data_IF_189337807574
#
_entry.id   IF_189337807574
#
_cell.length_a   1.000
_cell.length_b   1.000
_cell.length_c   1.000
_cell.angle_alpha   90.00
_cell.angle_beta   90.00
_cell.angle_gamma   90.00
#
_symmetry.space_group_name_H-M   'P 1'
#
loop_
_entity.id
_entity.type
_entity.pdbx_description
1 polymer ?
#
# COMPACT_ATOMS: atom_id res chain seq x y z
N UNK A 1 -2.14 -44.01 -9.45
CA UNK A 1 -0.34 -43.51 -10.16
C UNK A 1 -0.87 -42.12 -11.60
N UNK A 2 -1.16 -41.01 -11.61
CA UNK A 2 -0.44 -40.04 -10.76
C UNK A 2 -1.21 -39.15 -10.17
N UNK A 3 -1.06 -38.24 -8.37
CA UNK A 3 -1.97 -37.91 -7.81
C UNK A 3 -1.56 -36.19 -8.67
N UNK A 4 -3.00 -36.02 -8.84
CA UNK A 4 -2.78 -34.04 -8.92
C UNK A 4 -2.40 -33.63 -7.76
N UNK A 5 -1.59 -33.10 -7.54
CA UNK A 5 -0.76 -32.41 -6.18
C UNK A 5 -1.49 -31.04 -6.55
N UNK A 6 -2.62 -30.28 -5.93
CA UNK A 6 -3.03 -29.36 -6.15
C UNK A 6 -2.27 -28.50 -5.13
N UNK A 7 -1.26 -28.01 -5.79
CA UNK A 7 -0.07 -27.04 -4.61
C UNK A 7 -1.06 -25.54 -4.05
N UNK A 8 -1.53 -26.24 -2.87
CA UNK A 8 -2.29 -25.31 -1.91
C UNK A 8 -0.48 -24.38 -1.68
N UNK A 9 -1.05 -22.97 -1.88
CA UNK A 9 -0.40 -21.91 -1.75
C UNK A 9 -0.16 -21.71 0.03
N UNK A 10 1.44 -21.72 0.61
CA UNK A 10 1.11 -21.93 1.91
C UNK A 10 0.19 -20.73 2.76
N UNK A 11 0.12 -21.63 3.91
CA UNK A 11 -0.76 -20.61 5.13
C UNK A 11 0.14 -19.94 5.64
N UNK A 12 -0.47 -18.71 5.65
CA UNK A 12 0.23 -17.34 6.20
C UNK A 12 0.89 -17.26 7.43
N UNK A 13 1.70 -17.56 8.38
CA UNK A 13 1.99 -18.14 9.76
C UNK A 13 1.45 -16.96 10.51
N UNK A 14 0.47 -16.74 11.34
CA UNK A 14 -0.47 -15.97 12.53
C UNK A 14 -1.66 -15.88 12.70
N UNK A 15 -1.82 -15.74 13.68
CA UNK A 15 -3.71 -16.05 14.87
C UNK A 15 -4.14 -14.92 13.89
N UNK A 16 -4.39 -14.67 12.85
CA UNK A 16 -5.71 -13.60 12.49
C UNK A 16 -7.01 -14.38 12.86
N UNK A 17 -7.83 -14.07 13.67
CA UNK A 17 -8.53 -14.24 13.69
C UNK A 17 -9.93 -13.89 12.23
N UNK A 18 -10.10 -15.61 12.25
CA UNK A 18 -10.82 -15.39 10.59
C UNK A 18 -12.67 -14.86 10.92
N UNK A 19 -12.55 -13.71 10.39
CA UNK A 19 -13.52 -12.73 10.67
C UNK A 19 -14.30 -13.08 9.21
N UNK A 20 -13.75 -14.34 8.40
CA UNK A 20 -14.83 -14.67 7.53
C UNK A 20 -15.24 -13.46 6.10
N UNK A 21 -13.93 -12.80 6.50
CA UNK A 21 -13.62 -11.92 5.36
C UNK A 21 -13.04 -12.46 4.08
N UNK A 22 -13.33 -12.47 2.48
CA UNK A 22 -12.67 -12.52 1.60
C UNK A 22 -11.54 -12.59 1.50
N UNK A 23 -10.62 -13.78 1.31
CA UNK A 23 -8.96 -13.38 1.02
C UNK A 23 -8.39 -12.36 0.85
N UNK A 24 -7.40 -11.52 1.04
CA UNK A 24 -7.30 -10.40 -0.04
C UNK A 24 -6.87 -11.06 -1.19
N UNK A 25 -7.97 -10.90 -2.28
CA UNK A 25 -7.52 -11.03 -3.63
C UNK A 25 -6.38 -9.24 -3.85
N UNK A 26 -5.89 -9.65 -4.53
CA UNK A 26 -5.09 -8.22 -5.06
C UNK A 26 -3.89 -7.93 -4.81
N UNK A 27 -3.39 -8.60 -4.22
CA UNK A 27 -1.39 -9.05 -4.10
C UNK A 27 -1.37 -10.52 -4.34
N UNK A 28 -1.39 -11.16 -5.21
CA UNK A 28 -1.44 -12.76 -5.54
C UNK A 28 -0.51 -12.68 -6.64
N UNK A 29 -0.49 -11.73 -7.59
CA UNK A 29 1.18 -11.26 -8.80
C UNK A 29 1.86 -10.56 -7.91
N UNK A 30 2.31 -9.92 -6.54
CA UNK A 30 3.08 -10.24 -5.61
C UNK A 30 3.91 -10.39 -5.34
N UNK A 31 5.66 -10.53 -5.43
CA UNK A 31 6.33 -11.10 -5.43
C UNK A 31 6.24 -10.88 -3.47
N UNK A 32 6.58 -12.20 -3.18
CA UNK A 32 6.96 -12.21 -1.64
C UNK A 32 8.53 -12.45 -1.25
N UNK A 33 8.44 -12.38 -0.05
CA UNK A 33 9.83 -12.75 0.49
C UNK A 33 9.69 -13.82 1.64
N UNK A 34 10.54 -14.64 1.65
CA UNK A 34 10.83 -15.35 3.16
C UNK A 34 11.09 -14.87 4.50
N UNK A 35 12.37 -13.76 4.00
CA UNK A 35 13.02 -13.21 5.01
C UNK A 35 12.23 -12.40 5.80
N UNK A 36 12.43 -12.61 7.39
CA UNK A 36 11.73 -12.11 8.14
C UNK A 36 11.94 -10.61 8.09
N UNK A 37 10.90 -9.55 7.97
CA UNK A 37 11.17 -8.40 8.40
C UNK A 37 9.96 -7.73 9.40
N UNK A 38 10.77 -6.43 9.91
CA UNK A 38 10.37 -6.13 10.92
C UNK A 38 9.95 -4.66 10.36
N UNK A 39 8.68 -4.28 11.25
CA UNK A 39 8.22 -2.50 11.29
C UNK A 39 9.63 -1.24 11.02
N UNK A 40 10.75 -1.61 11.48
CA UNK A 40 12.21 -0.42 11.32
C UNK A 40 12.41 -0.57 10.10
N UNK A 41 12.05 -1.67 9.11
CA UNK A 41 12.48 -2.15 8.11
C UNK A 41 11.93 -1.31 7.14
N UNK A 42 11.11 -0.87 7.27
CA UNK A 42 10.49 0.53 6.90
C UNK A 42 10.10 1.94 6.85
N UNK A 43 11.03 2.08 7.97
CA UNK A 43 11.07 3.56 8.41
C UNK A 43 12.37 3.98 7.75
N UNK A 44 11.89 5.20 6.91
CA UNK A 44 12.93 5.71 6.16
C UNK A 44 14.15 6.64 7.00
N UNK A 45 14.98 7.18 6.52
CA UNK A 45 15.89 7.89 7.48
C UNK A 45 15.37 9.58 7.29
N UNK A 46 14.28 10.02 7.07
CA UNK A 46 13.56 11.23 6.74
C UNK A 46 13.06 11.60 8.10
N UNK A 47 13.22 13.03 8.59
CA UNK A 47 12.80 13.35 9.46
C UNK A 47 10.97 13.55 9.31
N UNK A 48 10.19 13.56 10.03
CA UNK A 48 8.83 13.36 9.90
C UNK A 48 8.61 14.73 10.35
N UNK A 49 8.11 15.87 9.52
CA UNK A 49 7.60 17.02 9.44
C UNK A 49 6.39 17.40 9.73
N UNK A 50 5.56 16.31 10.74
CA UNK A 50 4.26 16.79 10.57
C UNK A 50 4.38 17.61 11.91
N UNK A 51 2.98 18.30 12.30
CA UNK A 51 2.90 18.74 13.64
C UNK A 51 3.12 18.03 14.93
N UNK A 52 4.03 18.78 15.93
CA UNK A 52 3.42 17.78 17.59
C UNK A 52 1.59 17.27 17.55
N UNK A 53 1.76 16.18 18.40
CA UNK A 53 0.58 15.83 18.14
C UNK A 53 -0.73 15.14 16.66
N UNK A 54 -0.04 15.58 16.00
CA UNK A 54 -0.89 15.01 14.47
C UNK A 54 -1.39 13.81 14.08
N UNK A 55 -2.66 13.18 13.92
CA UNK A 55 -2.41 11.70 13.67
C UNK A 55 -1.98 11.35 12.54
N UNK A 56 -1.10 11.76 11.63
CA UNK A 56 -0.49 11.01 10.56
C UNK A 56 0.47 9.95 11.36
N UNK A 57 0.99 10.63 12.62
CA UNK A 57 2.22 9.49 13.31
C UNK A 57 1.54 8.50 13.60
N UNK A 58 0.37 8.48 14.18
CA UNK A 58 -0.45 6.83 14.58
C UNK A 58 -0.90 5.99 13.03
N UNK A 59 -1.43 7.06 11.87
CA UNK A 59 -1.28 6.19 10.54
C UNK A 59 0.18 5.61 10.39
N UNK A 60 0.95 6.34 10.23
CA UNK A 60 2.27 5.78 9.46
C UNK A 60 2.78 5.09 10.19
N UNK A 61 2.69 4.71 11.94
CA UNK A 61 3.23 3.41 12.81
C UNK A 61 2.44 2.47 12.29
N UNK A 62 1.35 2.86 12.17
CA UNK A 62 0.10 1.14 11.91
C UNK A 62 0.43 0.52 10.97
N UNK A 63 0.90 1.44 9.38
CA UNK A 63 1.15 1.16 8.25
C UNK A 63 2.70 0.41 8.33
N UNK A 64 3.32 0.85 8.72
CA UNK A 64 4.96 0.40 9.02
C UNK A 64 4.86 -1.02 10.05
N UNK A 65 4.10 -1.37 10.97
CA UNK A 65 4.00 -2.54 11.47
C UNK A 65 3.46 -3.16 11.09
N UNK A 66 2.42 -2.69 10.36
CA UNK A 66 1.37 -3.49 9.07
C UNK A 66 2.02 -4.32 7.78
N UNK A 67 2.85 -3.57 7.22
CA UNK A 67 3.62 -3.83 6.05
C UNK A 67 4.62 -5.25 5.97
N UNK A 68 5.46 -5.80 7.44
CA UNK A 68 5.96 -6.70 7.30
C UNK A 68 4.97 -7.92 7.35
N UNK A 69 3.73 -8.18 7.73
CA UNK A 69 2.63 -8.95 7.82
C UNK A 69 2.42 -9.36 6.84
N UNK A 70 2.15 -8.60 5.66
CA UNK A 70 1.94 -9.01 4.01
C UNK A 70 3.41 -10.22 3.16
N UNK A 71 4.86 -9.90 3.51
CA UNK A 71 5.11 -10.77 3.38
C UNK A 71 5.59 -10.53 2.47
N UNK A 72 5.75 -9.31 1.74
CA UNK A 72 5.83 -9.15 0.41
C UNK A 72 6.80 -8.42 0.06
N UNK A 73 7.60 -8.48 -0.96
CA UNK A 73 8.99 -7.98 -1.44
C UNK A 73 9.28 -6.21 -0.78
N UNK A 74 9.96 -5.65 -0.20
CA UNK A 74 9.72 -4.45 -0.20
C UNK A 74 9.92 -2.86 -1.44
N UNK A 75 10.68 -3.72 -2.48
CA UNK A 75 10.87 -3.51 -4.01
C UNK A 75 9.68 -2.94 -4.58
N UNK A 76 8.65 -4.14 -4.26
CA UNK A 76 7.12 -4.25 -4.97
C UNK A 76 6.10 -3.47 -4.67
N UNK A 77 5.91 -2.96 -3.35
CA UNK A 77 5.29 -2.28 -2.64
C UNK A 77 5.47 -0.59 -2.96
N UNK A 78 4.68 0.15 -3.50
CA UNK A 78 4.57 1.35 -4.22
C UNK A 78 3.56 2.20 -3.19
N UNK A 79 4.19 3.63 -2.52
CA UNK A 79 3.10 4.24 -2.49
C UNK A 79 3.02 6.00 -3.11
N UNK A 80 1.48 6.08 -3.52
CA UNK A 80 2.28 6.83 -4.10
C UNK A 80 0.86 8.40 -3.38
N UNK A 81 1.06 9.33 -3.63
CA UNK A 81 0.50 10.51 -2.57
C UNK A 81 0.53 12.04 -3.60
N UNK A 82 -1.15 12.49 -3.48
CA UNK A 82 -0.76 14.08 -3.61
C UNK A 82 -0.02 14.95 -3.61
N UNK A 83 -0.55 15.78 -2.69
CA UNK A 83 -0.11 17.19 -2.00
C UNK A 83 -0.82 17.74 -1.04
N UNK A 84 -0.23 17.80 0.06
CA UNK A 84 -0.93 18.28 1.44
C UNK A 84 0.34 17.58 2.49
N UNK A 85 -0.37 17.84 3.79
CA UNK A 85 0.51 16.99 5.48
C UNK A 85 0.52 15.66 5.25
N UNK A 86 -0.75 14.93 4.94
CA UNK A 86 -0.69 13.54 4.60
C UNK A 86 0.01 13.11 3.26
N UNK A 87 0.51 13.77 2.25
CA UNK A 87 0.69 13.20 1.25
C UNK A 87 2.29 13.96 1.25
N UNK A 88 2.93 13.79 2.24
CA UNK A 88 4.68 13.25 2.37
C UNK A 88 4.55 11.78 3.10
N UNK A 89 3.19 11.68 3.18
CA UNK A 89 3.84 10.11 3.42
C UNK A 89 4.88 9.24 3.23
N UNK A 90 5.14 9.05 1.76
CA UNK A 90 6.02 7.99 0.93
C UNK A 90 7.15 8.77 1.04
N UNK A 91 7.90 9.46 1.70
CA UNK A 91 8.74 10.00 2.20
C UNK A 91 9.42 9.09 3.44
N UNK A 92 8.75 8.64 4.20
CA UNK A 92 8.50 8.14 5.77
C UNK A 92 8.41 6.85 5.51
N UNK A 93 8.57 6.13 4.54
CA UNK A 93 8.38 4.98 4.07
C UNK A 93 9.65 4.32 3.37
N UNK A 94 10.36 3.08 3.57
CA UNK A 94 11.74 2.73 3.28
C UNK A 94 11.01 2.12 1.82
N UNK A 95 10.28 2.28 0.64
CA UNK A 95 9.42 1.46 0.15
C UNK A 95 9.96 2.26 -1.59
N UNK A 96 9.32 2.01 -2.35
CA UNK A 96 9.26 2.69 -3.85
C UNK A 96 7.82 3.95 -3.28
N UNK A 97 8.05 4.90 -3.37
CA UNK A 97 7.17 6.27 -3.41
C UNK A 97 7.06 7.06 -4.28
N UNK A 98 5.94 8.05 -4.75
CA UNK A 98 5.72 8.87 -5.41
C UNK A 98 5.06 9.97 -4.99
N UNK A 99 5.93 11.06 -4.87
CA UNK A 99 4.46 12.03 -4.16
C UNK A 99 4.42 13.27 -5.64
N UNK A 100 3.29 13.09 -5.66
CA UNK A 100 2.66 13.43 -7.05
C UNK A 100 2.06 14.63 -7.15
N UNK A 101 1.45 15.12 -8.07
CA UNK A 101 0.73 16.23 -8.12
C UNK A 101 -0.89 16.35 -7.23
N UNK A 102 -0.94 17.42 -6.90
CA UNK A 102 -2.31 18.09 -6.05
C UNK A 102 -3.35 17.24 -6.50
N UNK A 103 -4.27 16.50 -5.98
CA UNK A 103 -5.45 15.40 -6.23
C UNK A 103 -5.36 14.17 -7.78
N UNK A 104 -3.82 14.13 -7.81
CA UNK A 104 -3.58 13.20 -9.14
C UNK A 104 -3.26 11.89 -8.88
N UNK A 105 -2.81 11.53 -7.40
CA UNK A 105 -2.36 10.28 -6.99
C UNK A 105 -3.17 8.87 -7.91
N UNK A 106 -4.70 9.20 -7.83
CA UNK A 106 -5.58 7.96 -7.81
C UNK A 106 -5.54 7.56 -9.53
N UNK A 107 -5.32 9.15 -9.93
CA UNK A 107 -4.55 8.69 -12.02
C UNK A 107 -3.53 8.27 -12.09
N UNK A 108 -2.62 8.65 -11.03
CA UNK A 108 -1.40 7.63 -11.63
C UNK A 108 -0.86 6.60 -10.94
N UNK A 109 -1.78 6.43 -9.80
CA UNK A 109 -1.86 4.94 -9.42
C UNK A 109 -2.57 3.49 -10.14
N UNK A 110 -3.29 4.89 -11.28
CA UNK A 110 -4.37 3.66 -12.03
C UNK A 110 -3.21 3.16 -13.29
N UNK A 111 -2.20 4.25 -13.99
CA UNK A 111 -1.74 3.91 -14.99
C UNK A 111 -0.42 3.08 -13.89
N UNK A 112 -0.23 3.27 -13.23
CA UNK A 112 0.84 2.33 -12.41
C UNK A 112 0.16 0.57 -12.09
N UNK A 113 -0.80 0.73 -12.17
CA UNK A 113 -1.06 -1.09 -11.12
C UNK A 113 -1.57 -1.05 -12.57
N UNK A 114 -2.25 -0.78 -13.72
CA UNK A 114 -2.73 -1.66 -14.72
C UNK A 114 -1.19 -1.79 -15.79
N UNK A 115 -0.38 -1.79 -15.22
CA UNK A 115 0.84 -1.56 -16.01
C UNK A 115 1.96 -2.43 -15.36
N UNK A 116 1.61 -2.64 -14.53
CA UNK A 116 2.71 -3.64 -13.51
C UNK A 116 1.34 -4.54 -12.26
N UNK A 117 1.01 -5.38 -12.78
CA UNK A 117 -0.08 -6.14 -11.88
C UNK A 117 1.07 -6.67 -11.14
N UNK A 118 1.82 -6.78 -10.92
CA UNK A 118 3.43 -7.39 -10.12
C UNK A 118 3.83 -6.71 -8.73
N UNK A 119 2.83 -5.10 -8.49
CA UNK A 119 3.11 -4.68 -7.94
C UNK A 119 1.97 -4.37 -7.00
N UNK A 120 2.35 -3.92 -5.42
CA UNK A 120 1.18 -3.89 -4.44
C UNK A 120 1.14 -2.04 -4.36
N UNK A 121 0.37 -1.71 -5.11
CA UNK A 121 0.47 0.06 -4.97
C UNK A 121 -0.83 0.58 -3.95
N UNK A 122 -0.50 1.28 -3.54
CA UNK A 122 -1.21 2.73 -2.42
C UNK A 122 -1.04 3.73 -2.05
N UNK A 123 -2.33 4.07 -2.38
CA UNK A 123 -2.62 5.46 -2.62
C UNK A 123 -2.71 6.00 -0.96
N UNK A 124 -1.96 7.21 -0.70
CA UNK A 124 -2.76 7.89 0.54
C UNK A 124 -2.41 9.75 -0.22
N UNK A 125 -3.58 9.90 0.70
CA UNK A 125 -3.97 11.46 -0.05
C UNK A 125 -4.72 12.05 1.54
N UNK A 126 -4.90 13.53 1.58
CA UNK A 126 -5.45 13.90 2.23
C UNK A 126 -6.72 14.64 2.04
N UNK A 127 -7.85 14.40 2.61
CA UNK A 127 -9.09 15.17 2.17
C UNK A 127 -9.61 15.73 1.25
N UNK A 128 -8.68 17.00 1.52
CA UNK A 128 -8.81 18.45 0.26
C UNK A 128 -8.06 17.47 -1.22
N UNK A 129 -7.24 16.53 -0.65
CA UNK A 129 -6.78 16.73 -1.95
C UNK A 129 -7.23 15.07 -3.24
N UNK A 130 -7.99 14.34 -1.86
CA UNK A 130 -8.66 12.93 -2.97
C UNK A 130 -10.33 13.44 -3.12
N UNK A 131 -11.18 14.30 -2.02
CA UNK A 131 -12.13 14.64 -2.33
C UNK A 131 -12.49 15.96 -2.71
N UNK A 132 -11.87 16.42 -2.45
CA UNK A 132 -12.18 18.31 -3.47
C UNK A 132 -11.35 18.10 -4.88
N UNK A 133 -10.24 18.09 -4.79
CA UNK A 133 -9.40 18.46 -6.51
C UNK A 133 -8.80 17.25 -6.84
N UNK A 134 -9.21 16.13 -6.29
CA UNK A 134 -8.57 15.03 -6.86
C UNK A 134 -10.20 13.81 -6.85
N UNK A 135 -11.55 14.28 -6.51
CA UNK A 135 -12.71 13.66 -6.61
C UNK A 135 -13.04 13.02 -7.86
N UNK A 136 -13.29 13.42 -8.91
CA UNK A 136 -13.27 13.05 -10.13
C UNK A 136 -12.44 11.56 -10.23
N UNK A 137 -11.14 12.29 -9.95
CA UNK A 137 -10.21 10.49 -10.28
C UNK A 137 -10.21 9.41 -9.61
N UNK A 138 -10.60 9.61 -8.21
CA UNK A 138 -10.87 8.87 -7.13
C UNK A 138 -12.40 8.10 -7.39
N UNK A 139 -13.42 8.60 -7.56
CA UNK A 139 -14.63 7.78 -7.96
C UNK A 139 -14.80 7.42 -9.50
N UNK A 140 -13.46 7.89 -10.05
CA UNK A 140 -13.26 7.08 -11.60
C UNK A 140 -12.14 5.95 -11.13
N UNK A 141 -11.62 5.77 -10.52
CA UNK A 141 -10.48 4.81 -10.09
C UNK A 141 -11.43 3.59 -9.16
N UNK A 142 -12.03 4.12 -8.17
CA UNK A 142 -13.41 3.15 -7.51
C UNK A 142 -14.31 2.77 -8.33
N UNK A 143 -14.89 3.18 -9.77
CA UNK A 143 -15.75 2.70 -10.25
C UNK A 143 -15.20 1.86 -11.59
N UNK A 144 -14.23 1.93 -11.60
CA UNK A 144 -13.23 0.98 -12.56
C UNK A 144 -12.79 -0.61 -11.81
N UNK A 145 -12.97 -0.62 -10.39
CA UNK A 145 -12.60 -1.55 -9.52
C UNK A 145 -10.95 -1.80 -9.89
N UNK A 146 -10.07 -0.59 -9.50
CA UNK A 146 -8.76 -0.13 -9.99
C UNK A 146 -8.28 -1.30 -8.65
N UNK A 147 -7.23 -1.69 -8.61
CA UNK A 147 -6.02 -2.51 -7.67
C UNK A 147 -5.33 -1.86 -6.97
N UNK A 148 -5.73 -0.71 -5.97
CA UNK A 148 -4.78 0.32 -5.38
C UNK A 148 -5.05 0.40 -3.94
#
# INVERSE_FOLDING_TARGET
MTTADVFFPAEAPGNTVDLGLPQLGGIDLVPTTDEPQKAKDYKSDQEVRWCPGCGDYVVLNAVQSFLPTLGLKRENIVFISGIGCSSRFPYYLNTYGMHSIHGRAPSIATGLATTRPDLSVWVVTGDGDALSIGGNHLIHALRRNVNI
#
